data_IF_275280927124
#
_entry.id   IF_275280927124
#
_cell.length_a   1.000
_cell.length_b   1.000
_cell.length_c   1.000
_cell.angle_alpha   90.00
_cell.angle_beta   90.00
_cell.angle_gamma   90.00
#
_symmetry.space_group_name_H-M   'P 1'
#
loop_
_entity.id
_entity.type
_entity.pdbx_description
1 polymer ?
#
# COMPACT_ATOMS: atom_id res chain seq x y z
N UNK A 1 -8.28 27.21 -8.83
CA UNK A 1 -7.18 25.94 -9.94
C UNK A 1 -6.71 24.99 -9.28
N UNK A 2 -6.88 23.88 -9.22
CA UNK A 2 -5.86 22.55 -8.33
C UNK A 2 -5.57 21.66 -9.50
N UNK A 3 -4.55 20.86 -9.66
CA UNK A 3 -4.52 19.92 -10.15
C UNK A 3 -4.73 18.21 -9.76
N UNK A 4 -5.69 17.88 -10.49
CA UNK A 4 -5.92 15.95 -10.36
C UNK A 4 -4.70 15.33 -10.00
N UNK A 5 -4.50 14.46 -9.29
CA UNK A 5 -3.41 13.97 -8.90
C UNK A 5 -3.09 12.92 -9.98
N UNK A 6 -4.11 12.38 -10.18
CA UNK A 6 -4.54 10.88 -11.15
C UNK A 6 -4.23 11.89 -12.96
N UNK A 7 -5.07 12.89 -13.31
CA UNK A 7 -5.08 12.88 -14.32
C UNK A 7 -4.63 13.97 -15.00
N UNK A 8 -3.26 14.97 -13.92
CA UNK A 8 -2.96 15.90 -14.22
C UNK A 8 -4.03 17.10 -14.73
N UNK A 9 -5.51 16.61 -14.95
CA UNK A 9 -5.84 17.92 -15.44
C UNK A 9 -7.03 19.12 -14.27
N UNK A 10 -6.72 20.09 -15.07
CA UNK A 10 -7.16 21.46 -14.30
C UNK A 10 -8.57 21.45 -13.64
N UNK A 11 -8.24 21.07 -12.35
CA UNK A 11 -10.05 21.47 -11.77
C UNK A 11 -10.06 22.23 -11.19
N UNK A 12 -11.40 23.28 -10.69
CA UNK A 12 -11.62 24.43 -9.79
C UNK A 12 -12.63 23.93 -8.81
N UNK A 13 -11.98 24.28 -7.76
CA UNK A 13 -12.21 23.92 -6.19
C UNK A 13 -12.17 25.10 -5.55
N UNK A 14 -13.23 25.40 -4.37
CA UNK A 14 -13.18 26.25 -3.85
C UNK A 14 -13.24 25.93 -2.70
N UNK A 15 -11.58 26.67 -2.08
CA UNK A 15 -11.48 26.49 -0.63
C UNK A 15 -12.13 26.65 0.48
N UNK A 16 -13.23 27.72 0.35
CA UNK A 16 -14.59 28.09 0.82
C UNK A 16 -15.38 27.36 1.18
N UNK A 17 -15.98 25.96 -0.19
CA UNK A 17 -17.02 25.36 -0.24
C UNK A 17 -16.78 24.02 0.62
N UNK A 18 -14.87 23.52 0.15
CA UNK A 18 -14.59 22.43 0.59
C UNK A 18 -14.04 22.05 1.94
N UNK A 19 -14.90 20.97 3.02
CA UNK A 19 -14.21 20.34 4.14
C UNK A 19 -13.12 19.81 4.28
N UNK A 20 -12.08 19.70 5.24
CA UNK A 20 -11.29 18.55 5.47
C UNK A 20 -11.36 17.40 5.55
N UNK A 21 -11.52 15.98 4.89
CA UNK A 21 -12.41 14.99 4.89
C UNK A 21 -13.33 14.80 3.88
N UNK A 22 -13.44 15.66 3.16
CA UNK A 22 -14.61 15.85 2.18
C UNK A 22 -14.34 15.14 0.81
N UNK A 23 -15.60 14.04 0.27
CA UNK A 23 -14.54 12.95 -0.84
C UNK A 23 -15.42 14.01 -2.19
N UNK A 24 -14.67 14.10 -2.72
CA UNK A 24 -14.81 14.67 -4.56
C UNK A 24 -14.98 13.73 -5.79
N UNK A 25 -15.12 14.08 -6.69
CA UNK A 25 -15.51 13.11 -8.21
C UNK A 25 -15.10 14.06 -8.67
N UNK A 26 -13.52 13.72 -9.54
CA UNK A 26 -13.25 14.41 -10.42
C UNK A 26 -13.54 14.50 -12.45
N UNK A 27 -14.21 15.78 -12.34
CA UNK A 27 -15.01 15.44 -13.29
C UNK A 27 -14.28 14.82 -14.52
N UNK A 28 -13.11 14.92 -14.83
CA UNK A 28 -12.30 14.33 -16.17
C UNK A 28 -12.21 12.92 -16.10
N UNK A 29 -11.65 12.30 -15.21
CA UNK A 29 -11.61 10.62 -14.81
C UNK A 29 -12.15 9.90 -14.17
N UNK A 30 -13.23 10.47 -13.14
CA UNK A 30 -14.24 10.07 -12.39
C UNK A 30 -13.69 9.54 -11.29
N UNK A 31 -12.26 9.73 -10.72
CA UNK A 31 -11.55 9.32 -9.49
C UNK A 31 -12.38 9.59 -8.38
N UNK A 32 -12.31 9.13 -7.19
CA UNK A 32 -12.67 9.87 -5.80
C UNK A 32 -11.20 9.92 -5.03
N UNK A 33 -12.10 11.59 -4.53
CA UNK A 33 -10.49 12.54 -3.77
C UNK A 33 -10.95 12.85 -2.64
N UNK A 34 -10.51 12.68 -1.90
CA UNK A 34 -10.27 13.52 -0.31
C UNK A 34 -10.02 14.87 -0.37
N UNK A 35 -10.02 15.71 -0.07
CA UNK A 35 -9.43 16.57 0.94
C UNK A 35 -9.03 16.74 2.11
N UNK A 36 -7.39 16.14 1.63
CA UNK A 36 -6.50 16.06 3.09
C UNK A 36 -5.94 17.79 3.62
N UNK A 37 -6.75 18.67 3.30
CA UNK A 37 -5.92 19.80 3.52
C UNK A 37 -7.05 20.89 2.60
N UNK A 38 -7.38 22.38 3.18
CA UNK A 38 -8.00 23.48 2.85
C UNK A 38 -7.05 24.18 2.24
N UNK A 39 -6.15 24.54 2.92
CA UNK A 39 -5.57 25.79 2.73
C UNK A 39 -3.77 26.00 2.73
N UNK A 40 -3.28 25.12 1.89
CA UNK A 40 -3.53 25.71 0.62
C UNK A 40 -4.48 23.87 0.17
N UNK A 41 -5.25 23.85 -0.56
CA UNK A 41 -5.91 22.83 -1.01
C UNK A 41 -5.17 21.57 -1.32
N UNK A 42 -5.24 20.39 -0.84
CA UNK A 42 -4.45 19.44 -0.49
C UNK A 42 -5.27 18.10 -1.17
N UNK A 43 -5.38 17.24 -2.55
CA UNK A 43 -6.22 16.38 -2.60
C UNK A 43 -5.45 14.75 -2.59
N UNK A 44 -5.72 14.03 -1.99
CA UNK A 44 -5.68 12.75 -1.88
C UNK A 44 -6.18 11.80 -2.91
N UNK A 45 -5.99 10.66 -3.65
CA UNK A 45 -6.64 10.05 -4.26
C UNK A 45 -7.02 8.49 -3.18
N UNK A 46 -8.55 8.58 -3.33
CA UNK A 46 -9.48 7.36 -2.82
C UNK A 46 -8.97 6.16 -4.07
N UNK A 47 -8.31 5.01 -3.62
CA UNK A 47 -8.43 4.06 -4.70
C UNK A 47 -9.72 3.34 -4.28
N UNK A 48 -10.75 2.81 -5.47
CA UNK A 48 -12.07 2.37 -4.56
C UNK A 48 -11.49 1.02 -4.09
N UNK A 49 -12.10 0.45 -3.17
CA UNK A 49 -11.42 -1.07 -2.38
C UNK A 49 -11.88 -1.49 -3.15
N UNK A 50 -12.15 -1.38 -4.50
CA UNK A 50 -13.09 -3.11 -5.21
C UNK A 50 -11.81 -3.86 -6.04
N UNK A 51 -10.52 -3.25 -5.95
CA UNK A 51 -9.59 -4.07 -6.74
C UNK A 51 -8.78 -5.19 -5.11
N UNK A 52 -9.11 -6.25 -5.36
CA UNK A 52 -8.38 -7.23 -4.38
C UNK A 52 -7.23 -7.90 -5.28
N UNK A 53 -6.07 -7.84 -4.73
CA UNK A 53 -4.67 -8.10 -5.42
C UNK A 53 -4.08 -7.38 -6.52
N UNK A 54 -2.87 -6.71 -5.89
CA UNK A 54 -1.59 -7.20 -6.14
C UNK A 54 -0.41 -6.30 -5.19
N UNK A 55 0.03 -6.61 -5.13
CA UNK A 55 1.89 -7.30 -4.84
C UNK A 55 2.50 -8.18 -4.48
N UNK A 56 2.62 -9.16 -5.35
CA UNK A 56 3.36 -10.33 -5.55
C UNK A 56 5.07 -9.99 -4.69
N UNK A 57 5.32 -10.00 -3.54
CA UNK A 57 7.01 -9.84 -3.10
C UNK A 57 7.41 -11.27 -3.47
N UNK A 58 7.87 -11.94 -4.51
CA UNK A 58 8.52 -12.95 -5.19
C UNK A 58 10.06 -12.74 -5.16
N UNK A 59 10.64 -12.50 -4.00
CA UNK A 59 12.02 -12.40 -3.59
C UNK A 59 12.10 -13.76 -3.42
N UNK A 60 12.59 -14.54 -4.17
CA UNK A 60 12.41 -15.74 -4.15
C UNK A 60 14.17 -15.70 -4.32
N UNK A 61 14.44 -16.34 -3.13
CA UNK A 61 16.43 -15.94 -3.00
C UNK A 61 16.70 -17.72 -2.96
N UNK A 62 17.17 -17.87 -3.78
CA UNK A 62 17.47 -18.94 -5.15
C UNK A 62 18.87 -19.50 -3.90
N UNK A 63 18.65 -20.87 -3.47
CA UNK A 63 19.61 -21.51 -2.51
C UNK A 63 20.87 -22.20 -2.18
N UNK A 64 20.86 -22.02 -1.02
CA UNK A 64 22.73 -22.91 -0.84
C UNK A 64 22.43 -23.87 -0.37
N UNK A 65 22.68 -25.04 -1.16
CA UNK A 65 22.95 -26.46 -1.58
C UNK A 65 24.21 -26.23 -0.47
N UNK A 66 24.59 -26.90 0.81
CA UNK A 66 25.83 -26.73 1.69
C UNK A 66 25.44 -27.34 2.72
N UNK A 67 25.83 -27.91 3.65
CA UNK A 67 26.45 -29.00 3.32
C UNK A 67 26.21 -29.98 4.43
N UNK A 68 26.67 -31.62 4.09
CA UNK A 68 26.25 -33.48 4.37
C UNK A 68 27.15 -32.82 5.69
N UNK A 69 26.46 -32.94 6.81
CA UNK A 69 27.07 -33.66 8.31
C UNK A 69 26.55 -34.96 8.95
N UNK A 70 26.58 -36.24 8.22
CA UNK A 70 26.10 -37.26 8.90
C UNK A 70 27.51 -37.06 10.24
N UNK A 71 27.04 -37.02 11.27
CA UNK A 71 27.13 -37.47 12.31
C UNK A 71 26.99 -38.58 13.39
N UNK A 72 26.84 -39.90 13.31
CA UNK A 72 26.44 -40.51 14.21
C UNK A 72 27.26 -40.60 15.36
N UNK A 73 26.03 -41.55 16.05
CA UNK A 73 26.94 -41.71 17.99
C UNK A 73 26.32 -40.68 18.80
N UNK A 74 27.01 -40.38 20.46
CA UNK A 74 26.94 -41.59 21.42
C UNK A 74 26.07 -40.94 22.72
N UNK A 75 25.27 -41.71 23.50
CA UNK A 75 24.41 -42.83 23.91
C UNK A 75 23.33 -42.92 24.65
N UNK A 76 22.97 -43.30 25.00
CA UNK A 76 21.24 -43.19 25.86
C UNK A 76 22.02 -42.42 27.65
N UNK A 77 20.82 -41.57 27.89
CA UNK A 77 20.63 -42.50 29.68
C UNK A 77 18.99 -41.76 30.04
N UNK A 78 18.27 -42.96 30.23
CA UNK A 78 16.95 -42.86 30.66
C UNK A 78 17.61 -42.83 32.38
N UNK A 79 17.15 -41.82 32.82
CA UNK A 79 17.02 -41.34 34.19
C UNK A 79 16.72 -40.06 34.46
N UNK A 80 15.77 -39.30 35.31
CA UNK A 80 15.78 -40.10 36.90
C UNK A 80 13.99 -39.95 37.21
N UNK A 81 13.21 -40.71 37.28
CA UNK A 81 12.40 -40.93 38.48
C UNK A 81 10.96 -41.91 38.29
#
# INVERSE_FOLDING_TARGET
MIRCPECSAEIDVDEDEVEEGEILSCPECESELEVSQTHPVHLNLIADDSDEEDDEEDEGKTGENGDLIDDDDDDEEEGEE
#
